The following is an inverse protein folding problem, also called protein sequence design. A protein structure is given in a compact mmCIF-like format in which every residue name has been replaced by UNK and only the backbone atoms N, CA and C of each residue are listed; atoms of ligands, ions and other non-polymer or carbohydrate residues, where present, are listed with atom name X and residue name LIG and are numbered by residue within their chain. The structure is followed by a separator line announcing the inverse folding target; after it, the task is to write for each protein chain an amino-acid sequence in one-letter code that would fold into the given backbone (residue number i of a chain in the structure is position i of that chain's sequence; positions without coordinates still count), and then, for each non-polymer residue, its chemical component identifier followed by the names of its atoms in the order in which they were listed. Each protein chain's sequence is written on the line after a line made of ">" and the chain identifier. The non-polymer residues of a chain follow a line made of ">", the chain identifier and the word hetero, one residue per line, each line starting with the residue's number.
data_IF_597090051271
#
_entry.id   IF_597090051271
#
_cell.length_a   1.000
_cell.length_b   1.000
_cell.length_c   1.000
_cell.angle_alpha   90.00
_cell.angle_beta   90.00
_cell.angle_gamma   90.00
#
_symmetry.space_group_name_H-M   'P 1'
#
loop_
_entity.id
_entity.type
_entity.pdbx_description
1 polymer ?
#
# COMPACT_ATOMS: atom_id res chain seq x y z
N UNK A 1 -10.28 12.89 -7.43
CA UNK A 1 -10.22 12.22 -6.34
C UNK A 1 -11.69 12.27 -5.32
N UNK A 2 -12.14 10.96 -5.18
CA UNK A 2 -13.69 10.70 -4.52
C UNK A 2 -13.35 10.21 -3.15
N UNK A 3 -14.76 10.52 -2.55
CA UNK A 3 -14.87 10.09 -1.57
C UNK A 3 -14.59 8.36 -1.07
N UNK A 4 -14.19 8.05 -2.30
CA UNK A 4 -14.21 6.53 -2.48
C UNK A 4 -12.33 5.97 -2.51
N UNK A 5 -11.97 7.16 -3.29
CA UNK A 5 -9.95 7.32 -3.17
C UNK A 5 -9.92 7.79 -1.84
N UNK A 6 -10.14 8.34 -0.92
CA UNK A 6 -9.86 8.95 0.17
C UNK A 6 -9.84 7.59 1.43
N UNK A 7 -11.53 6.60 1.10
CA UNK A 7 -11.69 5.48 1.80
C UNK A 7 -9.95 4.60 1.46
N UNK A 8 -9.94 4.53 0.52
CA UNK A 8 -8.61 3.05 0.11
C UNK A 8 -7.78 3.89 0.55
N UNK A 9 -7.11 5.14 0.50
CA UNK A 9 -6.11 5.86 0.72
C UNK A 9 -5.52 5.93 2.48
N UNK A 10 -7.26 6.16 3.06
CA UNK A 10 -6.81 5.40 4.68
C UNK A 10 -6.45 4.46 5.33
N UNK A 11 -7.34 3.66 4.45
CA UNK A 11 -6.97 1.96 4.57
C UNK A 11 -5.55 1.43 3.98
N UNK A 12 -4.85 1.85 3.47
CA UNK A 12 -3.92 1.57 3.14
C UNK A 12 -2.73 1.77 4.22
N UNK A 13 -2.82 3.20 4.65
CA UNK A 13 -2.33 3.88 5.57
C UNK A 13 -2.15 3.40 6.72
N UNK A 14 -3.38 2.82 7.37
CA UNK A 14 -3.65 1.72 8.20
C UNK A 14 -2.83 1.17 8.26
N UNK A 15 -2.90 0.05 6.59
CA UNK A 15 -2.39 -0.82 6.99
C UNK A 15 -1.16 -1.07 7.11
N UNK A 16 -0.38 0.47 6.67
CA UNK A 16 1.24 0.49 6.76
C UNK A 16 1.52 0.20 8.27
N UNK A 17 1.02 1.41 8.90
CA UNK A 17 0.73 1.68 10.57
C UNK A 17 0.51 0.36 11.22
N UNK A 18 -0.38 -0.81 10.51
CA UNK A 18 -0.28 -2.09 11.82
C UNK A 18 0.68 -2.89 11.22
N UNK A 19 1.80 -2.59 9.74
CA UNK A 19 2.98 -3.20 9.42
C UNK A 19 2.12 -4.54 8.97
N UNK A 20 0.85 -4.63 8.20
CA UNK A 20 0.61 -5.60 7.41
C UNK A 20 0.65 -6.09 5.96
N UNK A 21 1.67 -5.19 5.51
CA UNK A 21 2.05 -4.35 4.05
C UNK A 21 2.72 -6.08 3.73
N UNK A 22 3.29 -6.42 4.69
CA UNK A 22 4.53 -7.12 3.95
C UNK A 22 3.46 -8.81 3.99
N UNK A 23 3.06 -9.08 4.98
CA UNK A 23 2.24 -10.41 4.82
C UNK A 23 0.88 -10.18 3.42
N UNK A 24 0.34 -9.16 3.41
CA UNK A 24 -0.27 -9.05 2.03
C UNK A 24 0.50 -9.00 0.92
N UNK A 25 1.58 -8.56 0.88
CA UNK A 25 2.64 -8.83 -0.46
C UNK A 25 2.94 -10.17 -0.33
N UNK A 26 3.20 -10.80 0.35
CA UNK A 26 3.98 -12.28 0.67
C UNK A 26 2.73 -13.57 0.40
N UNK A 27 1.63 -13.09 0.77
CA UNK A 27 0.47 -13.80 0.50
C UNK A 27 0.05 -14.08 -1.27
N UNK A 28 0.49 -12.44 -1.64
CA UNK A 28 0.77 -12.38 -3.43
C UNK A 28 1.53 -12.96 -3.58
N UNK A 29 2.18 -13.16 -3.13
CA UNK A 29 4.18 -13.86 -4.10
C UNK A 29 4.97 -12.48 -5.06
N UNK A 30 4.25 -11.54 -4.42
CA UNK A 30 4.78 -10.11 -5.27
C UNK A 30 6.44 -10.03 -4.49
N UNK A 31 7.37 -9.77 -5.01
CA UNK A 31 8.56 -9.06 -4.81
C UNK A 31 8.12 -7.55 -4.15
N UNK A 32 9.18 -7.28 -3.23
CA UNK A 32 9.70 -6.00 -3.31
C UNK A 32 9.69 -4.81 -4.61
N UNK A 33 10.28 -5.37 -5.40
CA UNK A 33 10.69 -4.76 -7.05
C UNK A 33 9.37 -4.66 -7.24
N UNK A 34 8.84 -5.78 -7.53
CA UNK A 34 7.07 -5.91 -8.02
C UNK A 34 6.31 -4.77 -7.87
N UNK A 35 6.21 -4.38 -6.57
CA UNK A 35 5.79 -3.36 -5.88
C UNK A 35 6.10 -2.00 -6.25
N UNK A 36 7.31 -1.63 -6.05
CA UNK A 36 8.27 -0.75 -6.30
C UNK A 36 7.76 0.00 -7.75
N UNK A 37 8.12 -1.12 -8.55
CA UNK A 37 7.72 -0.84 -10.19
C UNK A 37 6.24 -0.21 -10.37
N UNK A 38 5.34 -0.66 -9.66
CA UNK A 38 4.20 -1.00 -10.13
C UNK A 38 3.31 0.53 -9.58
N UNK A 39 4.27 0.62 -8.38
CA UNK A 39 3.88 2.19 -7.38
C UNK A 39 4.29 3.46 -7.44
N UNK A 40 5.28 3.33 -8.67
CA UNK A 40 6.14 4.53 -8.84
C UNK A 40 6.93 4.52 -7.32
N UNK A 41 7.76 3.92 -6.89
CA UNK A 41 8.54 3.75 -5.75
C UNK A 41 9.99 3.18 -5.76
N UNK A 42 10.90 3.57 -4.70
CA UNK A 42 12.24 2.54 -4.75
C UNK A 42 11.80 1.42 -4.23
N UNK A 43 12.42 0.65 -4.51
CA UNK A 43 12.54 -0.86 -3.45
C UNK A 43 12.65 -0.45 -1.57
N UNK A 44 13.76 0.71 -1.41
CA UNK A 44 14.04 1.23 -0.09
C UNK A 44 12.86 2.27 0.38
N UNK A 45 11.84 2.62 -0.50
CA UNK A 45 10.56 3.32 -0.28
C UNK A 45 9.32 2.48 0.75
N UNK A 46 9.70 1.14 -0.35
CA UNK A 46 8.61 0.30 -0.23
C UNK A 46 8.98 -0.54 1.35
N UNK A 47 10.22 -0.98 1.10
CA UNK A 47 10.56 -1.20 2.57
C UNK A 47 10.09 -0.96 4.06
N UNK A 48 10.36 0.43 3.52
CA UNK A 48 9.95 1.15 4.83
C UNK A 48 8.56 1.48 5.05
N UNK A 49 7.48 1.38 4.01
CA UNK A 49 6.26 1.16 4.40
C UNK A 49 6.20 0.00 5.31
N UNK A 50 6.72 -0.94 4.66
CA UNK A 50 6.82 -2.50 5.03
C UNK A 50 6.75 -2.38 6.68
N UNK A 51 7.85 -1.41 7.12
CA UNK A 51 8.07 -1.20 8.74
C UNK A 51 7.58 -0.59 9.03
N UNK A 52 6.49 0.44 8.93
CA UNK A 52 5.88 1.83 9.27
C UNK A 52 6.55 3.08 9.58
N UNK A 53 7.68 2.96 8.54
CA UNK A 53 8.83 3.95 8.85
C UNK A 53 8.50 4.98 7.96
N UNK A 54 7.68 4.87 7.04
CA UNK A 54 6.72 5.75 6.37
C UNK A 54 5.32 5.41 5.86
N UNK A 55 5.32 6.29 5.21
CA UNK A 55 3.61 5.99 4.28
C UNK A 55 3.49 6.61 3.34
N UNK A 56 2.97 6.03 2.26
CA UNK A 56 2.23 6.87 1.01
C UNK A 56 1.95 7.53 1.01
N UNK A 57 2.50 8.93 -0.39
CA UNK A 57 1.42 9.84 -0.57
C UNK A 57 0.25 8.97 -1.58
N UNK A 58 -0.70 9.89 -1.79
CA UNK A 58 -1.58 9.47 -2.64
C UNK A 58 -1.78 8.60 -3.45
N UNK A 59 -1.36 9.10 -4.45
CA UNK A 59 -1.01 8.29 -5.66
C UNK A 59 -0.40 7.01 -5.58
N UNK A 60 1.00 6.92 -4.93
CA UNK A 60 1.21 5.71 -4.28
C UNK A 60 0.14 4.76 -3.82
N UNK A 61 -0.54 5.61 -2.37
CA UNK A 61 -1.13 4.45 -1.86
C UNK A 61 -2.65 4.47 -2.47
N UNK A 62 -3.42 5.15 -3.40
CA UNK A 62 -3.95 4.09 -4.70
C UNK A 62 -3.39 2.69 -5.43
N UNK A 63 -2.61 2.81 -6.25
CA UNK A 63 -1.71 2.22 -6.79
C UNK A 63 -1.39 0.91 -5.88
N UNK A 64 -0.98 0.70 -4.57
CA UNK A 64 -0.65 0.07 -3.58
C UNK A 64 -1.98 -0.38 -3.16
N UNK A 65 -2.87 0.08 -2.98
CA UNK A 65 -4.84 -0.11 -2.94
C UNK A 65 -4.91 -1.52 -4.13
N UNK A 66 -4.29 -0.89 -5.51
CA UNK A 66 -4.95 -2.20 -6.35
C UNK A 66 -3.99 -3.02 -5.98
N UNK A 67 -2.44 -2.99 -5.76
CA UNK A 67 -1.96 -4.28 -6.21
C UNK A 67 -1.76 -4.96 -4.80
N UNK A 68 -2.71 -4.30 -4.00
CA UNK A 68 -2.92 -5.23 -2.45
C UNK A 68 -4.31 -5.60 -2.74
N UNK A 69 -5.36 -5.59 -3.58
CA UNK A 69 -6.85 -5.55 -3.62
C UNK A 69 -7.19 -4.88 -2.35
N UNK A 70 -6.97 -3.68 -1.76
CA UNK A 70 -7.32 -3.12 -0.46
C UNK A 70 -8.77 -2.24 -1.07
N UNK A 71 -10.34 -2.95 -0.97
CA UNK A 71 -11.29 -2.52 -1.35
C UNK A 71 -11.36 -1.41 -0.25
N UNK A 72 -12.08 -0.24 -0.66
CA UNK A 72 -12.91 0.51 1.06
C UNK A 72 -13.94 -0.77 1.38
N UNK A 73 -13.62 -1.37 2.18
CA UNK A 73 -14.75 -2.34 2.88
C UNK A 73 -15.85 -1.23 3.15
N UNK A 74 -17.16 -1.33 2.55
CA UNK A 74 -18.26 -0.57 3.56
C UNK A 74 -18.32 -1.15 5.14
N UNK A 75 -18.19 0.08 6.11
CA UNK A 75 -18.54 -0.38 6.94
C UNK A 75 -20.11 -0.75 7.23
#
# INVERSE_FOLDING_TARGET
>A
MTSEDLRRISAVRVLVASGKVRERRENRRLTLREIADTVGASVSTVHRWEQGAAAPRSAAALRLADVLEITASAA
#
